data_IF_019759904320
#
_entry.id   IF_019759904320
#
_cell.length_a   1.000
_cell.length_b   1.000
_cell.length_c   1.000
_cell.angle_alpha   90.00
_cell.angle_beta   90.00
_cell.angle_gamma   90.00
#
_symmetry.space_group_name_H-M   'P 1'
#
loop_
_entity.id
_entity.type
_entity.pdbx_description
1 polymer ?
#
# COMPACT_ATOMS: atom_id res chain seq x y z
N UNK A 1 35.17 1.44 3.57
CA UNK A 1 33.74 1.96 2.69
C UNK A 1 33.26 0.38 1.86
N UNK A 2 33.69 -0.09 1.54
CA UNK A 2 33.44 -1.90 0.88
C UNK A 2 32.32 -2.48 1.71
N UNK A 3 32.09 -2.61 3.61
CA UNK A 3 30.94 -3.34 3.86
C UNK A 3 29.52 -2.58 3.99
N UNK A 4 29.79 -1.30 3.72
CA UNK A 4 28.38 -0.56 3.89
C UNK A 4 27.96 -1.22 2.02
N UNK A 5 28.36 -0.99 1.03
CA UNK A 5 28.24 -1.28 -0.24
C UNK A 5 27.94 -2.68 -0.28
N UNK A 6 28.33 -3.97 0.46
CA UNK A 6 27.74 -4.90 0.66
C UNK A 6 26.39 -5.14 1.39
N UNK A 7 26.28 -4.64 2.69
CA UNK A 7 25.39 -4.48 2.79
C UNK A 7 23.80 -3.82 2.41
N UNK A 8 24.08 -2.83 1.58
CA UNK A 8 22.98 -1.99 0.87
C UNK A 8 22.55 -3.12 -0.55
N UNK A 9 23.68 -4.05 -0.97
CA UNK A 9 23.59 -4.96 -1.90
C UNK A 9 22.64 -6.22 -1.12
N UNK A 10 22.99 -6.24 -0.10
CA UNK A 10 22.14 -7.37 0.52
C UNK A 10 21.07 -7.36 0.99
N UNK A 11 20.34 -5.96 1.30
CA UNK A 11 19.21 -5.55 1.55
C UNK A 11 18.45 -5.05 0.00
N UNK A 12 19.25 -4.62 -0.69
CA UNK A 12 18.71 -5.20 -2.16
C UNK A 12 18.46 -5.75 -2.68
N UNK A 13 18.89 -7.39 -2.95
CA UNK A 13 18.95 -8.76 -2.78
C UNK A 13 17.66 -9.06 -2.42
N UNK A 14 17.49 -8.91 -0.76
CA UNK A 14 16.42 -9.17 -0.01
C UNK A 14 15.27 -8.84 -0.44
N UNK A 15 15.39 -7.21 -1.05
CA UNK A 15 14.03 -6.53 -1.60
C UNK A 15 13.84 -6.89 -3.20
N UNK A 16 14.72 -7.36 -3.60
CA UNK A 16 14.69 -8.13 -4.79
C UNK A 16 14.14 -9.45 -4.66
N UNK A 17 13.55 -9.73 -3.87
CA UNK A 17 12.95 -11.70 -3.50
C UNK A 17 11.62 -11.00 -3.75
N UNK A 18 11.00 -10.83 -5.18
CA UNK A 18 9.92 -11.55 -5.66
C UNK A 18 8.83 -11.28 -4.56
N UNK A 19 8.25 -9.79 -4.93
CA UNK A 19 6.76 -9.96 -4.01
C UNK A 19 5.56 -10.95 -4.32
N UNK A 20 5.82 -11.53 -2.98
CA UNK A 20 4.82 -12.79 -3.39
C UNK A 20 3.56 -12.66 -3.60
N UNK A 21 2.78 -13.33 -4.27
CA UNK A 21 1.26 -12.61 -5.30
C UNK A 21 0.45 -12.61 -4.37
N UNK A 22 0.56 -13.58 -2.93
CA UNK A 22 0.06 -12.98 -1.70
C UNK A 22 -0.10 -11.34 -0.95
N UNK A 23 1.58 -11.16 -1.51
CA UNK A 23 0.99 -9.25 -1.01
C UNK A 23 0.30 -8.75 -2.13
N UNK A 24 0.15 -9.10 -3.18
CA UNK A 24 -0.55 -8.00 -4.31
C UNK A 24 -2.25 -8.68 -4.19
N UNK A 25 -2.64 -9.31 -3.42
CA UNK A 25 -3.91 -9.61 -2.75
C UNK A 25 -4.58 -8.86 -1.51
N UNK A 26 -3.42 -8.96 -0.79
CA UNK A 26 -3.37 -8.14 0.45
C UNK A 26 -3.41 -6.60 0.15
N UNK A 27 -2.60 -6.07 -0.94
CA UNK A 27 -3.10 -4.47 -1.20
C UNK A 27 -4.38 -4.24 -1.92
N UNK A 28 -4.98 -5.47 -2.95
CA UNK A 28 -5.97 -5.00 -3.35
C UNK A 28 -7.23 -4.96 -2.33
N UNK A 29 -7.26 -6.33 -1.20
CA UNK A 29 -7.98 -6.11 -0.29
C UNK A 29 -8.13 -4.94 0.47
N UNK A 30 -7.49 -4.59 0.84
CA UNK A 30 -6.52 -2.96 1.50
C UNK A 30 -6.97 -1.98 0.92
N UNK A 31 -6.92 -1.75 -0.54
CA UNK A 31 -7.23 -0.70 -1.14
C UNK A 31 -9.18 -1.12 -1.30
N UNK A 32 -9.63 -1.96 -1.42
CA UNK A 32 -11.30 -2.31 -1.10
C UNK A 32 -11.91 -1.90 0.00
N UNK A 33 -11.54 -2.29 1.20
CA UNK A 33 -11.39 -1.76 2.69
C UNK A 33 -12.05 0.04 2.54
N UNK A 34 -10.65 0.44 2.15
CA UNK A 34 -10.05 1.86 2.32
C UNK A 34 -11.24 2.87 1.35
N UNK A 35 -11.62 2.10 -0.03
CA UNK A 35 -12.48 2.97 -0.95
C UNK A 35 -14.02 3.07 -0.35
N UNK A 36 -14.41 1.97 0.23
CA UNK A 36 -15.31 1.85 1.25
C UNK A 36 -15.94 2.78 2.29
N UNK A 37 -14.82 3.05 3.08
CA UNK A 37 -14.74 3.86 4.20
C UNK A 37 -14.62 5.13 3.90
N UNK A 38 -13.57 5.55 2.76
CA UNK A 38 -14.29 7.02 2.16
C UNK A 38 -15.79 7.30 1.63
N UNK A 39 -15.93 6.14 0.87
CA UNK A 39 -17.57 6.54 0.56
C UNK A 39 -18.31 6.51 1.82
N UNK A 40 -18.11 5.54 3.22
CA UNK A 40 -18.64 6.19 4.50
C UNK A 40 -18.92 7.31 4.74
N UNK A 41 -17.92 8.30 4.62
CA UNK A 41 -17.21 9.06 5.82
C UNK A 41 -17.71 10.41 4.59
N UNK A 42 -17.68 10.55 3.26
CA UNK A 42 -18.51 10.76 2.31
C UNK A 42 -20.13 11.13 2.48
N UNK A 43 -21.10 9.62 2.60
CA UNK A 43 -22.00 9.51 2.87
C UNK A 43 -22.57 10.31 4.19
N UNK A 44 -21.36 10.18 5.47
CA UNK A 44 -21.91 10.56 6.85
C UNK A 44 -22.04 12.32 6.48
N UNK A 45 -21.12 12.95 5.35
CA UNK A 45 -20.81 14.11 5.54
C UNK A 45 -22.15 14.68 4.58
N UNK A 46 -22.32 14.30 3.88
CA UNK A 46 -23.07 14.32 2.83
C UNK A 46 -24.96 14.95 3.51
N UNK A 47 -24.86 13.11 4.34
CA UNK A 47 -26.12 13.47 5.47
C UNK A 47 -26.30 14.63 6.65
N UNK A 48 -25.21 14.72 7.02
CA UNK A 48 -24.93 16.02 8.21
C UNK A 48 -25.32 15.04 9.60
N UNK A 49 -25.05 13.67 9.11
CA UNK A 49 -25.28 12.79 10.49
C UNK A 49 -24.00 12.82 11.88
N UNK A 50 -23.87 12.31 12.70
CA UNK A 50 -22.69 13.08 13.47
C UNK A 50 -21.81 11.24 13.42
N UNK A 51 -20.54 11.51 13.49
CA UNK A 51 -20.37 10.75 13.28
C UNK A 51 -19.80 9.79 14.52
N UNK A 52 -20.00 8.19 14.73
CA UNK A 52 -19.61 7.55 16.10
C UNK A 52 -18.21 7.95 16.14
N UNK A 53 -17.93 8.39 17.51
CA UNK A 53 -16.05 8.55 17.75
C UNK A 53 -15.27 7.57 17.60
N UNK A 54 -15.89 6.07 17.47
CA UNK A 54 -15.55 5.11 17.35
C UNK A 54 -14.25 4.92 15.56
N UNK A 55 -15.39 6.09 15.19
CA UNK A 55 -15.44 5.57 13.36
C UNK A 55 -13.87 6.87 13.35
N UNK A 56 -14.22 8.02 13.92
CA UNK A 56 -13.16 8.86 13.58
C UNK A 56 -11.89 8.58 13.77
N UNK A 57 -11.31 7.83 15.29
CA UNK A 57 -10.35 7.02 15.24
C UNK A 57 -9.85 5.17 13.91
N UNK A 58 -10.89 5.04 13.66
CA UNK A 58 -10.79 3.70 12.98
C UNK A 58 -10.19 4.26 11.85
N UNK A 59 -11.32 5.24 10.95
CA UNK A 59 -11.20 5.97 9.57
C UNK A 59 -9.34 5.87 9.14
N UNK A 60 -8.90 6.60 9.66
CA UNK A 60 -7.46 6.86 9.10
C UNK A 60 -6.50 5.88 9.39
N UNK A 61 -6.98 4.85 10.03
CA UNK A 61 -6.37 3.13 9.40
C UNK A 61 -6.37 2.56 8.79
N UNK A 62 -7.80 2.86 8.65
CA UNK A 62 -8.33 2.06 7.06
C UNK A 62 -7.80 2.14 5.88
N UNK A 63 -7.72 3.51 5.63
CA UNK A 63 -6.75 4.21 4.85
C UNK A 63 -5.50 4.48 5.14
N UNK A 64 -4.78 4.80 5.94
CA UNK A 64 -3.76 4.47 5.92
C UNK A 64 -2.88 3.30 5.81
N UNK A 65 -3.38 2.32 5.89
CA UNK A 65 -2.09 1.17 6.33
C UNK A 65 -2.37 0.49 4.51
N UNK A 66 -3.94 0.10 4.01
CA UNK A 66 -3.43 0.32 2.50
C UNK A 66 -2.62 1.24 1.62
N UNK A 67 -2.80 2.71 2.03
CA UNK A 67 -2.00 3.54 1.54
C UNK A 67 -0.76 3.23 1.39
N UNK A 68 -0.22 2.85 2.55
CA UNK A 68 1.51 2.88 2.97
C UNK A 68 1.79 1.38 2.25
N UNK A 69 1.04 0.32 2.51
CA UNK A 69 1.31 -0.60 1.89
C UNK A 69 1.23 -0.94 0.12
N UNK A 70 0.25 0.55 -0.54
CA UNK A 70 0.04 0.51 -2.31
C UNK A 70 1.77 1.70 -2.48
N UNK A 71 1.88 2.57 -1.72
CA UNK A 71 3.34 3.17 -2.01
C UNK A 71 4.28 1.90 -1.46
N UNK A 72 4.55 1.35 -0.85
CA UNK A 72 5.42 0.77 -0.41
C UNK A 72 5.39 -0.38 -1.60
N UNK A 73 4.30 -1.12 -2.17
CA UNK A 73 4.28 -1.76 -3.00
C UNK A 73 4.53 -1.23 -4.65
N UNK A 74 4.42 -0.11 -4.72
CA UNK A 74 5.01 1.09 -6.09
C UNK A 74 6.26 1.08 -6.16
N UNK A 75 6.84 1.36 -5.10
CA UNK A 75 7.83 1.78 -4.99
C UNK A 75 9.14 0.56 -5.04
N UNK A 76 8.43 -0.93 -4.53
CA UNK A 76 9.27 -1.79 -4.86
C UNK A 76 8.93 -2.69 -6.50
N UNK A 77 7.82 -1.98 -7.36
CA UNK A 77 7.23 -2.69 -7.97
C UNK A 77 8.59 -2.08 -9.03
N UNK A 78 9.05 -3.28 -9.40
CA UNK A 78 10.07 -3.39 -10.85
C UNK A 78 9.25 -3.20 -12.30
N UNK A 79 9.86 -2.08 -12.63
CA UNK A 79 9.14 -1.65 -14.17
C UNK A 79 10.42 -2.96 -15.51
N UNK A 80 8.93 -4.23 -15.48
CA UNK A 80 9.28 -5.20 -16.58
C UNK A 80 8.72 -4.03 -17.72
N UNK A 81 9.77 -3.16 -17.98
CA UNK A 81 9.50 -2.44 -19.52
C UNK A 81 10.79 -2.92 -20.30
N UNK A 82 11.55 -4.45 -20.68
CA UNK A 82 12.36 -4.65 -21.30
C UNK A 82 11.73 -6.18 -22.16
N UNK A 83 10.55 -6.09 -22.42
CA UNK A 83 10.47 -6.95 -23.69
C UNK A 83 10.01 -5.99 -25.29
N UNK A 84 10.85 -5.76 -25.44
CA UNK A 84 10.92 -5.43 -27.05
C UNK A 84 12.21 -5.62 -27.39
N UNK A 85 13.53 -6.29 -27.53
CA UNK A 85 14.14 -6.71 -28.45
C UNK A 85 13.95 -7.02 -29.57
N UNK A 86 14.33 -6.24 -30.79
CA UNK A 86 15.20 -6.80 -32.01
C UNK A 86 14.01 -6.80 -32.82
#
# INVERSE_FOLDING_TARGET
MDRIKTLWRLVAARWRAKTPKFFGNIIKAGTGIATVAVAIQGTLAASGASVPGWWETAFPYLVGIPAGMAAVAKLTREDNKNEDKN
#
